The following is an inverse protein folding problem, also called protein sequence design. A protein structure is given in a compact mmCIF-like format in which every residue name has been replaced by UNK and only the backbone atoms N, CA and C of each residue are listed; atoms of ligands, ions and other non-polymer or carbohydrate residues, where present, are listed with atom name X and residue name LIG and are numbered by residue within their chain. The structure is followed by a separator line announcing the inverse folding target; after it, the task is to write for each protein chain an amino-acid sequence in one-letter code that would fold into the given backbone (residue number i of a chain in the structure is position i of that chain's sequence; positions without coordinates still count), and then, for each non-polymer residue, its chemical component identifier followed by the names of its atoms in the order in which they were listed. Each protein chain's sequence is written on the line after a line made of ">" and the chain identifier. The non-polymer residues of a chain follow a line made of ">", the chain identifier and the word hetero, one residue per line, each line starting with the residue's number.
data_IF_224500083439
#
_entry.id   IF_224500083439
#
_cell.length_a   1.000
_cell.length_b   1.000
_cell.length_c   1.000
_cell.angle_alpha   90.00
_cell.angle_beta   90.00
_cell.angle_gamma   90.00
#
_symmetry.space_group_name_H-M   'P 1'
#
loop_
_entity.id
_entity.type
_entity.pdbx_description
1 polymer ?
#
# COMPACT_ATOMS: atom_id res chain seq x y z
N UNK A 1 -89.17 -49.52 29.61
CA UNK A 1 -87.78 -49.95 28.42
C UNK A 1 -87.57 -48.57 27.80
N UNK A 2 -88.51 -47.80 27.40
CA UNK A 2 -87.95 -46.13 26.89
C UNK A 2 -87.54 -45.38 26.69
N UNK A 3 -87.27 -45.11 28.03
CA UNK A 3 -86.63 -44.00 28.91
C UNK A 3 -85.19 -44.64 28.61
N UNK A 4 -85.09 -45.60 28.69
CA UNK A 4 -83.38 -45.68 29.04
C UNK A 4 -83.12 -45.96 27.33
N UNK A 5 -83.55 -46.27 26.76
CA UNK A 5 -83.20 -46.22 25.15
C UNK A 5 -82.82 -44.83 24.81
N UNK A 6 -83.57 -44.31 25.00
CA UNK A 6 -83.69 -42.41 24.52
C UNK A 6 -82.54 -42.08 25.77
N UNK A 7 -82.06 -41.94 26.96
CA UNK A 7 -80.94 -41.99 27.48
C UNK A 7 -79.58 -42.45 26.42
N UNK A 8 -79.68 -43.84 26.80
CA UNK A 8 -78.68 -44.43 25.34
C UNK A 8 -77.96 -43.79 24.40
N UNK A 9 -79.34 -43.41 23.44
CA UNK A 9 -79.16 -42.78 22.33
C UNK A 9 -78.91 -41.48 22.01
N UNK A 10 -78.73 -40.99 23.68
CA UNK A 10 -78.55 -39.42 23.52
C UNK A 10 -77.43 -39.12 24.00
N UNK A 11 -76.71 -40.20 25.12
CA UNK A 11 -74.99 -40.38 25.40
C UNK A 11 -74.47 -41.00 23.71
N UNK A 12 -75.23 -41.94 23.43
CA UNK A 12 -74.33 -42.20 22.33
C UNK A 12 -73.85 -40.92 21.21
N UNK A 13 -74.97 -40.43 20.85
CA UNK A 13 -75.24 -39.05 20.19
C UNK A 13 -74.02 -38.18 20.61
N UNK A 14 -73.54 -38.06 22.13
CA UNK A 14 -73.09 -36.91 22.75
C UNK A 14 -71.71 -37.30 22.28
N UNK A 15 -71.31 -38.44 22.36
CA UNK A 15 -70.13 -39.27 22.36
C UNK A 15 -69.59 -39.11 20.62
N UNK A 16 -70.59 -39.32 20.20
CA UNK A 16 -70.24 -39.18 18.57
C UNK A 16 -70.10 -37.56 18.42
N UNK A 17 -70.62 -36.55 18.82
CA UNK A 17 -69.87 -35.52 18.68
C UNK A 17 -68.54 -34.55 19.08
N UNK A 18 -68.71 -35.47 20.47
CA UNK A 18 -67.22 -35.13 20.91
C UNK A 18 -66.25 -36.35 19.78
N UNK A 19 -66.24 -37.09 19.28
CA UNK A 19 -65.54 -37.60 18.76
C UNK A 19 -65.19 -37.32 17.56
N UNK A 20 -66.01 -36.26 16.96
CA UNK A 20 -65.91 -35.94 15.34
C UNK A 20 -65.17 -34.11 15.72
N UNK A 21 -65.65 -33.70 17.20
CA UNK A 21 -64.97 -32.49 17.23
C UNK A 21 -63.21 -32.37 17.74
N UNK A 22 -63.07 -34.19 17.93
CA UNK A 22 -61.53 -34.48 18.11
C UNK A 22 -61.09 -34.61 16.85
N UNK A 23 -61.67 -35.10 16.07
CA UNK A 23 -61.18 -35.61 14.86
C UNK A 23 -60.90 -34.67 14.02
N UNK A 24 -61.52 -32.97 14.18
CA UNK A 24 -61.57 -32.04 13.21
C UNK A 24 -59.82 -31.10 14.18
N UNK A 25 -60.35 -31.37 15.22
CA UNK A 25 -59.14 -30.58 15.82
C UNK A 25 -57.85 -31.43 15.75
N UNK A 26 -57.66 -33.10 15.41
CA UNK A 26 -56.56 -33.14 15.38
C UNK A 26 -56.13 -33.14 13.63
N UNK A 27 -57.25 -33.17 12.89
CA UNK A 27 -56.97 -33.02 11.20
C UNK A 27 -56.35 -31.05 11.48
N UNK A 28 -57.05 -29.98 11.81
CA UNK A 28 -56.67 -29.22 12.18
C UNK A 28 -54.90 -28.39 12.37
N UNK A 29 -54.79 -29.17 13.72
CA UNK A 29 -53.53 -29.28 14.41
C UNK A 29 -52.64 -30.43 12.97
N UNK A 30 -53.09 -31.30 12.15
CA UNK A 30 -52.22 -31.83 11.62
C UNK A 30 -51.48 -30.91 9.92
N UNK A 31 -52.82 -29.90 9.51
CA UNK A 31 -52.32 -28.79 8.86
C UNK A 31 -51.94 -27.91 9.16
N UNK A 32 -51.71 -26.98 10.00
CA UNK A 32 -50.99 -26.55 10.81
C UNK A 32 -49.84 -26.83 10.91
N UNK A 33 -49.50 -28.39 11.13
CA UNK A 33 -48.03 -28.72 11.53
C UNK A 33 -47.95 -28.98 10.43
N UNK A 34 -48.17 -29.65 9.37
CA UNK A 34 -47.59 -29.54 8.09
C UNK A 34 -46.85 -28.15 7.20
N UNK A 35 -48.06 -27.09 7.23
CA UNK A 35 -47.56 -25.50 6.79
C UNK A 35 -46.16 -25.50 7.67
N UNK A 36 -46.58 -25.21 9.15
CA UNK A 36 -45.11 -24.92 9.64
C UNK A 36 -43.81 -25.60 8.85
N UNK A 37 -43.96 -26.92 9.28
CA UNK A 37 -42.72 -27.58 8.79
C UNK A 37 -42.04 -27.24 7.23
N UNK A 38 -43.19 -27.21 6.60
CA UNK A 38 -42.93 -26.54 5.31
C UNK A 38 -41.97 -25.18 5.07
N UNK A 39 -42.96 -24.69 5.81
CA UNK A 39 -41.90 -23.04 6.40
C UNK A 39 -40.90 -23.07 6.22
N UNK A 40 -40.48 -23.84 7.69
CA UNK A 40 -39.32 -24.50 8.38
C UNK A 40 -38.09 -24.60 6.76
N UNK A 41 -38.89 -25.86 6.45
CA UNK A 41 -37.60 -26.75 5.23
C UNK A 41 -37.67 -25.53 4.54
N UNK A 42 -38.30 -24.63 4.01
CA UNK A 42 -38.26 -23.54 2.78
C UNK A 42 -36.97 -22.54 3.33
N UNK A 43 -36.94 -22.26 4.25
CA UNK A 43 -35.91 -21.40 5.46
C UNK A 43 -35.11 -21.97 5.53
N UNK A 44 -34.63 -23.44 5.55
CA UNK A 44 -33.41 -24.21 6.05
C UNK A 44 -33.11 -24.08 4.77
N UNK A 45 -32.97 -24.23 3.73
CA UNK A 45 -32.94 -24.19 2.52
C UNK A 45 -32.33 -23.18 1.45
N UNK A 46 -33.18 -21.84 1.83
CA UNK A 46 -32.45 -20.70 2.09
C UNK A 46 -31.58 -20.17 2.45
N UNK A 47 -31.60 -20.63 3.80
CA UNK A 47 -30.11 -20.29 4.62
C UNK A 47 -28.82 -21.16 4.50
N UNK A 48 -29.30 -22.67 4.00
CA UNK A 48 -28.10 -23.38 3.31
C UNK A 48 -27.73 -22.73 1.80
N UNK A 49 -28.76 -22.17 0.85
CA UNK A 49 -27.93 -21.52 -0.01
C UNK A 49 -27.29 -20.21 -0.05
N UNK A 50 -27.55 -19.20 1.26
CA UNK A 50 -26.99 -18.31 1.38
C UNK A 50 -25.73 -18.44 2.49
N UNK A 51 -25.31 -19.86 2.87
CA UNK A 51 -23.99 -20.15 3.43
C UNK A 51 -23.40 -20.57 2.37
N UNK A 52 -23.46 -21.22 1.40
CA UNK A 52 -22.92 -21.79 -0.15
C UNK A 52 -22.42 -20.56 -0.76
N UNK A 53 -23.41 -19.55 -0.74
CA UNK A 53 -22.93 -18.47 -1.52
C UNK A 53 -21.49 -17.48 -0.82
N UNK A 54 -21.79 -17.47 0.67
CA UNK A 54 -20.72 -17.26 1.45
C UNK A 54 -19.71 -17.49 1.50
N UNK A 55 -19.31 -19.00 1.46
CA UNK A 55 -18.48 -20.10 1.15
C UNK A 55 -17.98 -19.23 -0.04
N UNK A 56 -18.68 -19.62 -1.19
CA UNK A 56 -18.03 -19.09 -2.57
C UNK A 56 -17.37 -17.70 -2.24
N UNK A 57 -17.97 -16.62 -1.87
CA UNK A 57 -17.51 -15.30 -2.05
C UNK A 57 -15.97 -15.27 -1.00
N UNK A 58 -16.31 -16.00 0.36
CA UNK A 58 -14.92 -16.37 0.94
C UNK A 58 -13.32 -16.58 0.56
N UNK A 59 -13.81 -17.63 -0.13
CA UNK A 59 -12.67 -18.58 -1.59
C UNK A 59 -12.38 -17.26 -2.13
N UNK A 60 -13.37 -16.75 -2.94
CA UNK A 60 -12.81 -15.63 -3.93
C UNK A 60 -12.02 -14.41 -3.30
N UNK A 61 -12.09 -13.85 -2.11
CA UNK A 61 -11.76 -13.33 -0.97
C UNK A 61 -11.03 -13.63 -1.07
N UNK A 62 -10.26 -14.68 -0.38
CA UNK A 62 -9.33 -15.05 0.11
C UNK A 62 -7.91 -15.23 -1.01
N UNK A 63 -8.43 -15.71 -2.40
CA UNK A 63 -7.49 -15.68 -3.30
C UNK A 63 -7.38 -14.51 -3.80
N UNK A 64 -8.00 -13.51 -3.95
CA UNK A 64 -7.23 -12.56 -4.03
C UNK A 64 -7.02 -11.62 -3.46
N UNK A 65 -6.81 -11.86 -1.66
CA UNK A 65 -5.93 -11.20 -0.67
C UNK A 65 -4.63 -12.13 -0.82
N UNK A 66 -4.50 -13.23 -1.29
CA UNK A 66 -3.55 -13.65 -1.58
C UNK A 66 -2.85 -12.78 -2.73
N UNK A 67 -3.25 -12.73 -3.87
CA UNK A 67 -2.99 -12.20 -4.65
C UNK A 67 -2.17 -10.53 -4.51
N UNK A 68 -3.16 -10.02 -3.69
CA UNK A 68 -2.52 -8.51 -3.26
C UNK A 68 -1.17 -8.45 -2.46
N UNK A 69 -1.67 -9.83 -1.54
CA UNK A 69 -0.19 -9.69 -0.81
C UNK A 69 1.19 -10.19 -2.11
N UNK A 70 1.18 -10.96 -2.58
CA UNK A 70 1.87 -11.47 -3.92
C UNK A 70 2.46 -10.07 -4.65
N UNK A 71 1.68 -9.45 -4.91
CA UNK A 71 1.69 -8.18 -5.52
C UNK A 71 2.89 -6.76 -4.66
N UNK A 72 2.44 -6.95 -3.34
CA UNK A 72 2.73 -6.10 -2.40
C UNK A 72 4.45 -6.46 -2.36
N UNK A 73 4.60 -7.89 -2.01
CA UNK A 73 5.70 -8.31 -1.73
C UNK A 73 6.53 -8.39 -2.85
N UNK A 74 6.42 -8.49 -4.16
CA UNK A 74 7.02 -7.80 -5.29
C UNK A 74 7.15 -6.34 -5.49
N UNK A 75 6.39 -5.71 -5.21
CA UNK A 75 6.62 -4.33 -5.41
C UNK A 75 8.03 -3.94 -4.47
N UNK A 76 8.04 -4.63 -3.04
CA UNK A 76 8.89 -4.18 -2.28
C UNK A 76 10.31 -4.78 -2.24
N UNK A 77 10.35 -6.21 -2.95
CA UNK A 77 11.44 -6.20 -3.49
C UNK A 77 12.26 -4.90 -4.73
N UNK A 78 10.87 -4.99 -5.81
CA UNK A 78 11.74 -3.62 -6.65
C UNK A 78 12.36 -2.55 -6.32
N UNK A 79 11.45 -1.85 -4.99
CA UNK A 79 11.35 -0.81 -4.55
C UNK A 79 13.37 -0.94 -3.82
N UNK A 80 13.21 -2.06 -3.07
CA UNK A 80 14.88 -2.39 -2.00
C UNK A 80 15.95 -2.26 -3.23
N UNK A 81 15.33 -2.99 -4.46
CA UNK A 81 16.21 -2.82 -5.72
C UNK A 81 16.94 -2.08 -6.50
N UNK A 82 15.88 -1.36 -6.52
CA UNK A 82 15.86 -0.20 -7.22
C UNK A 82 16.52 0.94 -6.33
N UNK A 83 16.47 1.39 -5.01
CA UNK A 83 17.09 2.02 -4.15
C UNK A 83 18.54 1.70 -3.87
N UNK A 84 18.77 0.16 -3.81
CA UNK A 84 19.97 -0.23 -3.80
C UNK A 84 20.81 0.84 -5.24
N UNK A 85 20.73 -0.16 -6.16
CA UNK A 85 21.10 0.83 -7.55
C UNK A 85 21.00 1.97 -7.54
N UNK A 86 20.26 3.05 -6.97
CA UNK A 86 20.72 4.80 -7.13
C UNK A 86 21.81 5.07 -6.01
N UNK A 87 21.47 3.88 -4.84
CA UNK A 87 22.76 4.59 -3.93
C UNK A 87 24.15 4.23 -4.98
N UNK A 88 24.19 2.97 -5.64
CA UNK A 88 25.59 2.32 -6.47
C UNK A 88 25.53 3.36 -7.10
N UNK A 89 24.68 4.02 -8.21
CA UNK A 89 25.10 5.35 -9.18
C UNK A 89 25.04 6.52 -8.36
N UNK A 90 24.42 6.85 -7.36
CA UNK A 90 25.07 8.18 -6.66
C UNK A 90 26.43 8.19 -6.31
N UNK A 91 26.93 6.68 -5.46
CA UNK A 91 28.13 6.96 -5.32
C UNK A 91 29.19 6.57 -6.29
N UNK A 92 29.22 6.35 -7.38
CA UNK A 92 29.70 6.19 -8.55
C UNK A 92 29.75 7.52 -9.05
N UNK A 93 28.47 8.54 -9.08
CA UNK A 93 28.80 9.83 -9.37
C UNK A 93 29.67 10.78 -8.34
N UNK A 94 29.71 10.74 -7.35
CA UNK A 94 30.47 11.03 -6.08
C UNK A 94 31.76 10.47 -6.74
N UNK A 95 31.96 9.65 -6.60
CA UNK A 95 33.66 9.23 -7.04
C UNK A 95 34.15 10.06 -8.20
N UNK A 96 33.64 9.91 -9.34
CA UNK A 96 33.56 10.48 -11.02
C UNK A 96 33.93 11.96 -10.96
N UNK A 97 33.32 12.41 -9.76
CA UNK A 97 33.29 14.25 -9.21
C UNK A 97 34.35 14.31 -8.52
N UNK A 98 35.04 13.25 -7.40
CA UNK A 98 36.17 13.82 -6.62
C UNK A 98 37.24 13.42 -7.26
N UNK A 99 37.47 12.57 -8.34
CA UNK A 99 38.38 12.43 -9.46
C UNK A 99 38.13 13.24 -10.42
N UNK A 100 37.63 14.02 -10.63
CA UNK A 100 37.22 15.24 -11.93
C UNK A 100 37.94 16.33 -11.10
N UNK A 101 38.01 16.22 -9.50
CA UNK A 101 38.23 17.51 -9.02
C UNK A 101 40.15 17.45 -8.23
N UNK A 102 40.30 15.89 -8.34
CA UNK A 102 41.71 15.65 -7.20
C UNK A 102 42.75 15.92 -8.15
N UNK A 103 42.99 16.76 -9.46
CA UNK A 103 43.78 17.66 -9.45
C UNK A 103 43.88 19.47 -9.46
N UNK A 104 42.64 19.51 -9.10
CA UNK A 104 42.28 20.80 -9.02
C UNK A 104 42.55 21.44 -7.87
N UNK A 105 42.86 23.06 -7.62
CA UNK A 105 43.41 23.53 -6.35
C UNK A 105 42.49 24.54 -5.70
N UNK A 106 41.82 24.32 -5.03
CA UNK A 106 40.48 25.91 -4.44
C UNK A 106 41.06 26.65 -3.58
N UNK A 107 41.44 27.85 -4.58
CA UNK A 107 42.08 29.17 -3.65
C UNK A 107 41.09 29.85 -3.22
N UNK A 108 40.96 30.08 -1.87
CA UNK A 108 39.68 30.74 -1.33
C UNK A 108 39.90 32.41 -0.79
N UNK A 109 39.35 33.08 -0.77
CA UNK A 109 39.30 34.83 0.33
C UNK A 109 40.56 35.61 -1.11
N UNK A 110 40.15 35.19 -2.13
CA UNK A 110 41.29 36.10 -3.44
C UNK A 110 40.42 37.48 -3.19
N UNK A 111 40.85 38.22 -3.06
CA UNK A 111 40.83 39.41 -3.43
C UNK A 111 40.04 40.08 -4.90
N UNK A 112 38.85 40.60 -4.76
CA UNK A 112 37.79 40.95 -6.39
C UNK A 112 38.07 42.27 -6.61
N UNK A 113 38.86 42.22 -8.11
CA UNK A 113 38.60 44.26 -8.44
C UNK A 113 37.90 44.41 -9.35
N UNK A 114 37.28 45.33 -9.50
CA UNK A 114 35.72 45.55 -10.28
C UNK A 114 36.26 45.19 -11.96
N UNK A 115 37.31 45.11 -12.09
CA UNK A 115 37.56 44.27 -13.71
C UNK A 115 38.57 43.97 -14.11
N UNK A 116 38.43 42.68 -13.03
CA UNK A 116 39.60 41.57 -13.54
C UNK A 116 39.75 41.10 -14.39
N UNK A 117 41.10 41.06 -15.19
CA UNK A 117 41.36 40.27 -16.28
C UNK A 117 41.91 39.02 -16.43
N UNK A 118 42.09 37.84 -16.86
CA UNK A 118 42.28 36.42 -16.98
C UNK A 118 43.81 36.64 -16.40
N UNK A 119 44.59 37.80 -17.11
CA UNK A 119 46.06 37.65 -16.82
C UNK A 119 46.21 38.45 -15.40
N UNK A 120 45.14 38.93 -15.11
CA UNK A 120 45.34 39.44 -13.55
C UNK A 120 45.29 38.44 -12.66
N UNK A 121 44.31 37.44 -13.05
CA UNK A 121 44.43 35.87 -11.93
C UNK A 121 45.45 35.24 -12.51
N UNK A 122 46.14 35.01 -13.26
CA UNK A 122 47.09 34.35 -13.50
C UNK A 122 48.25 34.71 -13.11
N UNK A 123 48.19 35.81 -12.51
CA UNK A 123 49.26 36.41 -11.96
C UNK A 123 49.49 36.10 -10.42
N UNK A 124 48.00 36.82 -9.93
CA UNK A 124 47.74 35.99 -8.53
C UNK A 124 48.35 34.64 -8.45
N UNK A 125 48.35 33.81 -9.51
CA UNK A 125 48.42 32.20 -8.76
C UNK A 125 50.46 32.19 -8.80
N UNK A 126 50.82 32.89 -10.03
CA UNK A 126 52.10 32.81 -10.36
C UNK A 126 52.71 33.54 -9.02
N UNK A 127 51.99 34.63 -8.18
CA UNK A 127 52.83 35.17 -7.22
C UNK A 127 52.35 33.95 -5.71
N UNK A 128 51.10 33.76 -5.33
CA UNK A 128 51.11 32.17 -4.69
C UNK A 128 52.57 31.19 -5.14
N UNK A 129 52.48 30.95 -6.25
CA UNK A 129 53.58 29.67 -6.60
C UNK A 129 54.93 30.38 -6.00
N UNK A 130 55.21 31.34 -6.28
CA UNK A 130 56.47 31.59 -6.13
C UNK A 130 56.35 32.26 -4.62
N UNK A 131 55.80 32.20 -3.81
CA UNK A 131 55.98 32.25 -2.33
C UNK A 131 55.64 31.17 -1.84
N UNK A 132 55.59 30.02 -2.28
CA UNK A 132 55.53 28.52 -1.87
C UNK A 132 56.45 27.67 -2.08
N UNK A 133 57.47 28.96 -3.32
CA UNK A 133 59.03 28.06 -3.91
C UNK A 133 58.74 26.83 -4.85
N UNK A 134 57.58 27.12 -5.02
CA UNK A 134 57.46 25.82 -6.57
C UNK A 134 56.82 26.32 -8.06
N UNK A 135 57.42 25.15 -8.86
CA UNK A 135 57.52 25.97 -10.17
C UNK A 135 56.15 25.55 -10.93
N UNK A 136 55.10 26.34 -10.85
CA UNK A 136 54.03 26.36 -11.84
C UNK A 136 54.34 27.07 -13.12
N UNK A 137 54.00 26.03 -13.98
CA UNK A 137 53.70 26.64 -15.40
C UNK A 137 52.44 26.43 -15.57
N UNK A 138 51.74 27.99 -15.53
CA UNK A 138 50.39 28.17 -16.12
C UNK A 138 50.30 27.76 -17.70
N UNK A 139 49.38 26.89 -18.02
CA UNK A 139 48.63 27.03 -19.64
C UNK A 139 47.44 27.28 -19.33
N UNK A 140 46.81 28.00 -20.44
CA UNK A 140 45.49 28.70 -20.55
C UNK A 140 44.68 28.25 -20.55
N UNK A 141 44.27 26.98 -20.25
CA UNK A 141 42.99 26.23 -20.18
C UNK A 141 42.48 26.05 -18.75
N UNK A 142 42.41 26.54 -17.55
CA UNK A 142 41.82 27.39 -16.47
C UNK A 142 40.53 27.76 -16.53
N UNK A 143 39.51 27.51 -15.57
CA UNK A 143 38.77 28.35 -15.67
C UNK A 143 38.65 28.84 -14.02
N UNK A 144 38.89 30.04 -14.24
CA UNK A 144 39.40 31.17 -13.17
C UNK A 144 38.37 31.25 -11.94
N UNK A 145 37.78 31.96 -12.08
CA UNK A 145 36.52 32.14 -11.00
C UNK A 145 35.17 31.46 -11.29
N UNK A 146 34.83 30.94 -10.06
CA UNK A 146 33.52 30.37 -9.86
C UNK A 146 32.37 31.27 -9.00
N UNK A 147 31.49 32.20 -9.43
CA UNK A 147 30.17 32.44 -8.18
C UNK A 147 29.05 31.25 -7.47
N UNK A 148 29.29 30.83 -6.45
CA UNK A 148 28.53 30.10 -5.83
C UNK A 148 27.19 30.96 -5.36
N UNK A 149 26.09 30.55 -5.40
CA UNK A 149 24.71 31.05 -5.05
C UNK A 149 24.71 31.01 -3.50
N UNK A 150 25.24 30.29 -3.12
CA UNK A 150 24.83 29.91 -1.72
C UNK A 150 26.35 30.81 -0.34
N UNK A 151 26.00 31.42 0.24
CA UNK A 151 27.56 32.14 0.82
C UNK A 151 27.92 33.47 0.33
N UNK A 152 27.35 34.25 1.01
CA UNK A 152 27.78 35.77 0.61
C UNK A 152 29.23 36.33 0.59
N UNK A 153 29.91 35.44 0.67
CA UNK A 153 31.90 35.63 0.93
C UNK A 153 32.74 34.90 0.32
N UNK A 154 32.50 33.28 -0.74
CA UNK A 154 33.62 32.66 -1.29
C UNK A 154 34.03 33.51 -2.53
N UNK A 155 34.68 33.64 -2.90
CA UNK A 155 35.54 34.13 -4.09
C UNK A 155 36.79 33.16 -4.17
N UNK A 156 35.98 32.26 -5.42
CA UNK A 156 36.79 30.91 -5.34
C UNK A 156 37.49 30.99 -6.81
N UNK A 157 39.04 30.42 -6.42
CA UNK A 157 39.88 30.81 -7.88
C UNK A 157 39.98 28.67 -8.13
N UNK A 158 39.50 28.38 -8.91
CA UNK A 158 39.30 26.76 -9.54
C UNK A 158 41.04 27.04 -10.61
N UNK A 159 42.12 26.40 -10.13
CA UNK A 159 43.27 25.87 -11.08
C UNK A 159 42.89 24.26 -11.65
#
# INVERSE_FOLDING_TARGET
>A
MDGMMNLLRGFKNEQNRKFDALQDSISGIQVQQKEKLKALQQNTDEIRKQNDAIHVSMEYLLQENTELKKKVQKIESEQKESTAYIHTLENRIEVMERQGRCSSIEIRNVPVTKSESKEDLLNIVLSISTALKMKASVTDSGRFRKYTKDDDDDNILLL
#
